data_IF_623077496858
#
_entry.id   IF_623077496858
#
_cell.length_a   1.000
_cell.length_b   1.000
_cell.length_c   1.000
_cell.angle_alpha   90.00
_cell.angle_beta   90.00
_cell.angle_gamma   90.00
#
_symmetry.space_group_name_H-M   'P 1'
#
loop_
_entity.id
_entity.type
_entity.pdbx_description
1 polymer ?
#
# COMPACT_ATOMS: atom_id res chain seq x y z
N UNK A 1 -18.92 -28.01 -3.52
CA UNK A 1 -19.48 -28.79 -3.65
C UNK A 1 -20.93 -28.55 -2.98
N UNK A 2 -22.19 -28.30 -3.52
CA UNK A 2 -23.34 -28.25 -3.32
C UNK A 2 -24.51 -30.07 -3.51
N UNK A 3 -25.19 -30.13 -2.40
CA UNK A 3 -25.65 -30.99 -2.10
C UNK A 3 -26.90 -30.71 -2.66
N UNK A 4 -27.08 -31.13 -4.04
CA UNK A 4 -28.09 -31.80 -4.59
C UNK A 4 -28.21 -33.79 -4.31
N UNK A 5 -29.46 -33.48 -3.52
CA UNK A 5 -29.38 -34.77 -2.75
C UNK A 5 -29.75 -35.86 -3.79
N UNK A 6 -29.06 -37.19 -3.54
CA UNK A 6 -29.11 -38.53 -3.75
C UNK A 6 -27.81 -39.13 -3.85
N UNK A 7 -27.79 -40.61 -3.42
CA UNK A 7 -26.69 -41.03 -2.75
C UNK A 7 -25.56 -41.31 -4.12
N UNK A 8 -24.56 -40.33 -4.44
CA UNK A 8 -23.82 -40.46 -5.62
C UNK A 8 -22.49 -39.89 -4.66
N UNK A 9 -21.12 -40.84 -4.99
CA UNK A 9 -20.14 -40.39 -4.57
C UNK A 9 -19.51 -39.30 -4.35
N UNK A 10 -18.91 -38.26 -3.10
CA UNK A 10 -18.64 -37.34 -3.88
C UNK A 10 -17.50 -37.03 -4.50
N UNK A 11 -17.22 -36.41 -5.57
CA UNK A 11 -16.57 -36.07 -6.66
C UNK A 11 -15.74 -35.19 -6.32
N UNK A 12 -13.99 -35.41 -5.92
CA UNK A 12 -13.40 -33.89 -5.46
C UNK A 12 -13.02 -33.03 -6.30
N UNK A 13 -13.95 -31.48 -5.85
CA UNK A 13 -13.16 -30.70 -7.00
C UNK A 13 -11.78 -30.66 -6.98
N UNK A 14 -11.43 -29.72 -8.33
CA UNK A 14 -9.84 -29.28 -8.48
C UNK A 14 -8.95 -28.84 -6.94
N UNK A 15 -9.39 -28.14 -6.80
CA UNK A 15 -8.79 -27.25 -5.65
C UNK A 15 -8.89 -27.90 -4.14
N UNK A 16 -8.14 -28.31 -3.42
CA UNK A 16 -8.23 -28.86 -2.07
C UNK A 16 -8.40 -27.37 -1.11
N UNK A 17 -9.02 -27.38 -0.26
CA UNK A 17 -9.39 -26.37 1.23
C UNK A 17 -10.21 -25.04 0.44
N UNK A 18 -10.60 -25.23 -1.20
CA UNK A 18 -11.97 -24.64 -1.89
C UNK A 18 -13.27 -24.98 -1.33
N UNK A 19 -14.25 -24.37 -1.15
CA UNK A 19 -15.53 -24.50 -1.22
C UNK A 19 -16.50 -23.39 -1.75
N UNK A 20 -16.98 -23.97 -3.14
CA UNK A 20 -17.67 -23.23 -4.04
C UNK A 20 -19.10 -23.75 -3.90
N UNK A 21 -19.81 -22.69 -4.88
CA UNK A 21 -20.98 -22.62 -5.47
C UNK A 21 -21.61 -21.92 -6.08
N UNK A 22 -22.22 -21.72 -6.92
CA UNK A 22 -22.67 -21.05 -8.58
C UNK A 22 -24.23 -20.71 -7.68
N UNK A 23 -23.79 -19.16 -7.84
CA UNK A 23 -25.18 -18.31 -7.62
C UNK A 23 -25.59 -17.11 -8.96
N UNK A 24 -26.85 -16.67 -8.49
CA UNK A 24 -27.20 -15.46 -9.76
C UNK A 24 -26.90 -14.22 -8.78
N UNK A 25 -25.71 -12.92 -9.18
CA UNK A 25 -24.98 -11.90 -8.18
C UNK A 25 -26.63 -11.17 -8.86
N UNK A 26 -27.11 -11.03 -9.94
CA UNK A 26 -28.82 -10.18 -10.36
C UNK A 26 -29.05 -11.25 -11.86
N UNK A 27 -30.11 -10.50 -12.50
CA UNK A 27 -30.57 -10.77 -13.38
C UNK A 27 -29.52 -11.31 -14.77
N UNK A 28 -28.58 -10.77 -14.68
CA UNK A 28 -27.44 -10.61 -16.14
C UNK A 28 -26.25 -11.33 -15.88
N UNK A 29 -25.85 -11.54 -14.27
CA UNK A 29 -24.42 -11.75 -13.77
C UNK A 29 -24.95 -13.32 -13.15
N UNK A 30 -24.24 -14.51 -13.66
CA UNK A 30 -24.09 -15.50 -12.54
C UNK A 30 -22.70 -15.49 -12.14
N UNK A 31 -22.43 -15.83 -11.15
CA UNK A 31 -21.42 -16.16 -10.36
C UNK A 31 -21.01 -17.58 -9.70
N UNK A 32 -19.69 -17.39 -9.56
CA UNK A 32 -19.10 -18.59 -9.06
C UNK A 32 -18.59 -17.79 -7.61
N UNK A 33 -19.28 -18.15 -6.83
CA UNK A 33 -19.05 -17.97 -5.21
C UNK A 33 -18.13 -18.99 -4.31
N UNK A 34 -17.01 -18.68 -4.04
CA UNK A 34 -16.23 -19.57 -3.10
C UNK A 34 -15.48 -19.00 -1.26
N UNK A 35 -15.51 -19.99 -0.99
CA UNK A 35 -14.38 -19.60 -0.07
C UNK A 35 -12.54 -20.58 0.24
N UNK A 36 -12.11 -19.68 0.05
CA UNK A 36 -10.48 -20.01 0.32
C UNK A 36 -9.91 -20.22 1.60
N UNK A 37 -9.88 -21.49 1.57
CA UNK A 37 -9.79 -21.96 3.52
C UNK A 37 -8.29 -22.05 3.43
N UNK A 38 -7.64 -21.92 2.74
CA UNK A 38 -5.78 -21.14 2.25
C UNK A 38 -5.38 -20.71 1.60
N UNK A 39 -5.16 -19.50 1.36
CA UNK A 39 -4.84 -18.70 0.29
C UNK A 39 -3.27 -18.81 -0.13
N UNK A 40 -2.61 -19.24 0.78
CA UNK A 40 -1.30 -19.83 0.50
C UNK A 40 -1.04 -21.30 0.01
N UNK A 41 -2.16 -21.92 -0.46
CA UNK A 41 -1.86 -23.37 -0.74
C UNK A 41 -2.92 -23.20 -2.51
N UNK A 42 -3.94 -22.52 -2.38
CA UNK A 42 -4.93 -22.22 -3.31
C UNK A 42 -4.89 -20.96 -3.34
N UNK A 43 -4.49 -19.84 -4.25
CA UNK A 43 -4.76 -18.43 -4.33
C UNK A 43 -5.97 -17.90 -4.49
N UNK A 44 -5.74 -16.58 -4.91
CA UNK A 44 -7.22 -15.91 -5.90
C UNK A 44 -6.73 -15.97 -7.24
N UNK A 45 -5.61 -16.16 -7.47
CA UNK A 45 -5.57 -16.06 -9.08
C UNK A 45 -5.39 -17.93 -9.72
N UNK A 46 -5.37 -18.78 -8.92
CA UNK A 46 -5.70 -20.38 -9.17
C UNK A 46 -7.18 -20.17 -9.52
N UNK A 47 -7.45 -19.37 -8.56
CA UNK A 47 -9.18 -20.11 -8.68
C UNK A 47 -9.80 -19.25 -9.94
N UNK A 48 -9.34 -18.21 -9.97
CA UNK A 48 -9.87 -17.25 -10.84
C UNK A 48 -9.41 -17.57 -12.29
N UNK A 49 -8.16 -17.92 -12.73
CA UNK A 49 -7.76 -19.08 -13.98
C UNK A 49 -8.84 -20.19 -13.96
N UNK A 50 -8.70 -20.94 -13.36
CA UNK A 50 -9.50 -22.28 -13.39
C UNK A 50 -11.39 -22.02 -13.78
N UNK A 51 -11.75 -20.99 -13.32
CA UNK A 51 -13.19 -20.76 -12.88
C UNK A 51 -13.05 -20.09 -14.92
N UNK A 52 -12.03 -19.64 -15.34
CA UNK A 52 -11.97 -18.91 -16.75
C UNK A 52 -11.90 -20.01 -17.68
N UNK A 53 -10.99 -20.71 -17.33
CA UNK A 53 -10.96 -22.13 -18.28
C UNK A 53 -12.25 -23.07 -18.14
N UNK A 54 -12.85 -22.82 -17.74
CA UNK A 54 -13.81 -23.67 -17.04
C UNK A 54 -15.28 -23.24 -17.57
N UNK A 55 -15.55 -21.71 -17.49
CA UNK A 55 -16.19 -20.77 -18.30
C UNK A 55 -16.31 -20.97 -19.36
N UNK A 56 -14.86 -20.65 -20.33
CA UNK A 56 -14.52 -21.22 -21.89
C UNK A 56 -14.91 -22.30 -22.07
N UNK A 57 -15.13 -23.32 -21.66
CA UNK A 57 -15.53 -24.80 -21.98
C UNK A 57 -16.96 -24.51 -22.08
N UNK A 58 -17.53 -23.63 -21.72
CA UNK A 58 -19.16 -23.82 -22.00
C UNK A 58 -19.61 -22.33 -23.11
N UNK A 59 -18.18 -21.92 -23.65
CA UNK A 59 -18.24 -20.55 -24.55
C UNK A 59 -18.72 -19.26 -24.11
N UNK A 60 -18.84 -18.76 -22.48
CA UNK A 60 -18.81 -17.67 -21.72
C UNK A 60 -17.34 -17.26 -21.31
N UNK A 61 -17.15 -15.84 -21.07
CA UNK A 61 -16.20 -15.76 -19.86
C UNK A 61 -16.47 -15.00 -18.55
N UNK A 62 -15.17 -15.64 -17.90
CA UNK A 62 -15.38 -14.63 -16.67
C UNK A 62 -15.22 -12.69 -16.77
N UNK A 63 -16.03 -12.68 -16.22
CA UNK A 63 -15.81 -10.83 -16.61
C UNK A 63 -15.07 -9.98 -15.74
N UNK A 64 -15.19 -10.49 -14.32
CA UNK A 64 -14.26 -9.69 -13.73
C UNK A 64 -14.56 -10.63 -12.04
N UNK A 65 -13.66 -10.07 -10.94
CA UNK A 65 -14.30 -10.64 -9.22
C UNK A 65 -14.41 -9.94 -8.20
N UNK A 66 -15.15 -10.46 -7.57
CA UNK A 66 -15.09 -9.72 -6.56
C UNK A 66 -14.74 -10.26 -4.84
N UNK A 67 -13.79 -9.64 -4.28
CA UNK A 67 -13.67 -9.57 -2.76
C UNK A 67 -14.63 -9.61 -1.60
N UNK A 68 -15.42 -10.13 -0.87
CA UNK A 68 -16.55 -10.50 0.20
C UNK A 68 -15.79 -10.23 1.12
N UNK A 69 -15.76 -8.66 2.04
CA UNK A 69 -15.06 -8.73 2.85
C UNK A 69 -13.06 -8.05 3.13
N UNK A 70 -12.30 -8.41 3.84
CA UNK A 70 -11.15 -8.17 3.55
C UNK A 70 -10.28 -9.25 3.08
N UNK A 71 -8.81 -8.47 2.34
CA UNK A 71 -7.72 -9.62 1.82
C UNK A 71 -6.66 -9.43 2.23
N UNK A 72 -5.76 -10.52 2.74
CA UNK A 72 -4.31 -10.30 3.10
C UNK A 72 -3.74 -9.31 2.09
N UNK A 73 -2.67 -8.59 1.84
CA UNK A 73 -1.94 -8.20 0.95
C UNK A 73 -1.32 -9.22 0.09
N UNK A 74 -0.37 -9.99 1.14
CA UNK A 74 -0.09 -11.21 0.23
C UNK A 74 -0.63 -11.77 -0.69
N UNK A 75 -1.57 -12.10 -0.68
CA UNK A 75 -2.91 -12.79 -1.90
C UNK A 75 -2.89 -11.97 -2.82
N UNK A 76 -3.10 -10.67 -2.72
CA UNK A 76 -2.61 -9.63 -4.16
C UNK A 76 -1.46 -9.63 -5.01
N UNK A 77 -0.07 -9.43 -3.82
CA UNK A 77 0.93 -10.04 -4.23
C UNK A 77 1.32 -11.65 -5.13
N UNK A 78 0.82 -12.36 -4.48
CA UNK A 78 1.29 -13.54 -5.10
C UNK A 78 0.48 -13.64 -6.63
N UNK A 79 -0.77 -12.93 -6.63
CA UNK A 79 -1.54 -13.41 -7.93
C UNK A 79 -0.75 -11.88 -8.89
N UNK A 80 -0.13 -10.96 -8.31
CA UNK A 80 0.67 -9.74 -8.81
C UNK A 80 2.06 -10.66 -9.03
N UNK A 81 2.73 -11.25 -9.13
CA UNK A 81 3.75 -12.42 -9.15
C UNK A 81 3.28 -13.37 -10.53
N UNK A 82 2.47 -13.74 -10.04
CA UNK A 82 1.81 -14.92 -11.10
C UNK A 82 1.61 -14.38 -12.51
N UNK A 83 1.13 -12.95 -12.64
CA UNK A 83 0.33 -12.37 -13.89
C UNK A 83 2.09 -11.56 -14.54
N UNK A 84 3.04 -11.24 -13.42
CA UNK A 84 4.29 -10.45 -13.96
C UNK A 84 4.54 -11.65 -14.77
N UNK A 85 4.86 -12.82 -14.17
CA UNK A 85 5.60 -14.03 -14.65
C UNK A 85 5.16 -14.30 -16.35
N UNK A 86 3.66 -14.64 -16.28
CA UNK A 86 2.72 -15.14 -17.42
C UNK A 86 3.17 -13.97 -18.59
N UNK A 87 3.19 -12.21 -18.13
CA UNK A 87 3.44 -11.54 -18.92
C UNK A 87 4.95 -11.23 -19.67
N UNK A 88 6.01 -12.20 -19.10
CA UNK A 88 7.67 -11.95 -19.05
C UNK A 88 7.60 -10.80 -18.50
N UNK A 89 7.09 -10.25 -17.29
CA UNK A 89 7.62 -9.37 -16.75
C UNK A 89 8.18 -9.39 -15.16
N UNK A 90 9.35 -8.90 -14.51
CA UNK A 90 10.40 -8.63 -13.75
C UNK A 90 10.06 -7.91 -12.91
N UNK A 91 9.08 -7.43 -12.15
CA UNK A 91 8.36 -6.85 -11.01
C UNK A 91 8.80 -7.54 -9.52
N UNK A 92 9.75 -6.54 -9.35
CA UNK A 92 10.17 -6.66 -7.75
C UNK A 92 9.31 -5.83 -6.61
N UNK A 93 8.77 -4.87 -7.08
CA UNK A 93 7.81 -3.86 -5.95
C UNK A 93 6.53 -4.17 -5.66
N UNK A 94 6.07 -4.71 -4.61
CA UNK A 94 4.91 -5.30 -3.53
C UNK A 94 3.61 -4.27 -4.49
N UNK A 95 3.94 -3.01 -4.15
CA UNK A 95 2.56 -1.84 -4.76
C UNK A 95 2.17 -2.48 -6.08
N UNK A 96 3.20 -2.44 -7.02
CA UNK A 96 2.81 -2.29 -8.16
C UNK A 96 2.35 -4.46 -8.55
N UNK A 97 3.00 -5.22 -7.48
CA UNK A 97 2.60 -6.37 -7.88
C UNK A 97 1.01 -6.66 -7.08
N UNK A 98 0.71 -5.80 -6.27
CA UNK A 98 -0.82 -5.76 -5.59
C UNK A 98 -1.79 -4.93 -6.64
N UNK A 99 -1.02 -3.89 -7.11
CA UNK A 99 -1.72 -3.30 -8.65
C UNK A 99 -2.22 -4.02 -9.82
N UNK A 100 -0.86 -4.81 -10.34
CA UNK A 100 -1.38 -5.96 -11.18
C UNK A 100 -2.39 -6.72 -10.53
N UNK A 101 -2.00 -7.72 -9.49
CA UNK A 101 -2.95 -8.80 -8.65
C UNK A 101 -4.40 -7.47 -9.00
N UNK A 102 -5.02 -6.80 -8.52
CA UNK A 102 -6.02 -6.17 -8.59
C UNK A 102 -6.40 -6.07 -10.19
N UNK A 103 -5.54 -5.38 -11.09
CA UNK A 103 -5.83 -5.65 -12.28
C UNK A 103 -6.48 -6.63 -12.69
N UNK A 104 -5.53 -7.80 -12.95
CA UNK A 104 -5.43 -8.96 -13.20
C UNK A 104 -6.96 -10.03 -13.12
N UNK A 105 -7.26 -9.63 -11.71
CA UNK A 105 -8.59 -10.18 -11.09
C UNK A 105 -9.57 -9.42 -11.58
N UNK A 106 -9.31 -8.65 -12.14
CA UNK A 106 -10.60 -7.97 -12.47
C UNK A 106 -11.45 -7.54 -11.13
N UNK A 107 -10.94 -6.96 -9.84
CA UNK A 107 -11.27 -6.37 -9.07
C UNK A 107 -12.42 -5.45 -9.09
N UNK A 108 -12.01 -4.65 -10.14
CA UNK A 108 -12.69 -3.42 -9.80
C UNK A 108 -13.90 -3.80 -11.18
N UNK A 109 -14.32 -4.53 -12.05
CA UNK A 109 -14.72 -4.78 -12.79
C UNK A 109 -16.35 -4.17 -12.51
N UNK A 110 -16.75 -4.89 -11.28
CA UNK A 110 -18.29 -4.89 -10.21
C UNK A 110 -18.66 -3.18 -10.15
N UNK A 111 -17.56 -2.59 -9.42
CA UNK A 111 -17.56 -1.63 -8.54
C UNK A 111 -15.92 -0.97 -8.56
N UNK A 112 -15.68 -0.07 -8.04
CA UNK A 112 -14.39 0.26 -8.03
C UNK A 112 -13.83 -0.51 -6.62
N UNK A 113 -12.83 -1.34 -7.14
CA UNK A 113 -11.77 -1.79 -5.71
C UNK A 113 -10.89 -0.31 -4.72
N UNK A 114 -11.48 -0.31 -4.04
CA UNK A 114 -10.31 0.15 -3.13
C UNK A 114 -9.64 -0.42 -1.80
N UNK A 115 -8.26 -0.55 -1.88
CA UNK A 115 -7.46 -0.89 -1.63
C UNK A 115 -7.55 -0.64 -0.37
N UNK A 116 -7.26 0.45 0.42
CA UNK A 116 -7.65 1.50 1.35
C UNK A 116 -8.47 0.69 2.98
N UNK A 117 -9.61 0.34 1.96
CA UNK A 117 -10.94 -0.59 2.72
C UNK A 117 -10.96 -2.13 2.70
N UNK A 118 -9.86 -2.57 1.63
CA UNK A 118 -10.23 -4.30 1.69
C UNK A 118 -9.03 -4.35 2.08
N UNK A 119 -7.93 -4.23 1.65
CA UNK A 119 -6.84 -4.52 2.68
C UNK A 119 -6.21 -4.80 3.77
N UNK A 120 -6.24 -5.74 4.43
CA UNK A 120 -5.72 -5.81 6.14
C UNK A 120 -4.98 -5.14 6.30
N UNK A 121 -3.90 -5.11 5.96
CA UNK A 121 -2.52 -4.28 5.87
C UNK A 121 -2.32 -2.92 5.71
N UNK A 122 -3.05 -1.86 5.20
CA UNK A 122 -3.49 -0.49 4.27
C UNK A 122 -4.59 -0.36 5.87
N UNK A 123 -5.55 -1.14 6.15
CA UNK A 123 -6.42 -0.68 7.18
C UNK A 123 -5.57 -0.73 8.54
N UNK A 124 -4.46 -1.79 8.41
CA UNK A 124 -4.00 -1.30 10.13
C UNK A 124 -2.63 -0.75 10.13
N UNK A 125 -2.26 0.01 8.99
CA UNK A 125 -1.36 0.54 9.09
C UNK A 125 -1.54 2.03 9.69
N UNK A 126 -0.63 2.25 10.68
CA UNK A 126 -1.22 3.48 11.83
C UNK A 126 -0.41 4.48 11.36
N UNK A 127 -1.29 5.11 10.91
CA UNK A 127 -1.55 6.82 10.30
C UNK A 127 -1.00 7.65 11.90
N UNK A 128 -0.03 8.14 11.50
CA UNK A 128 0.78 8.88 12.75
C UNK A 128 -0.43 10.16 13.03
N UNK A 129 -0.11 10.41 14.69
CA UNK A 129 -0.85 11.35 15.16
C UNK A 129 -1.01 12.78 14.47
N UNK A 130 -0.11 13.13 13.85
CA UNK A 130 0.06 14.84 13.15
C UNK A 130 -0.47 14.21 11.59
N UNK A 131 -0.34 13.61 10.77
CA UNK A 131 -0.67 12.92 9.86
C UNK A 131 -1.84 12.86 9.73
N UNK A 132 -2.80 12.54 10.81
CA UNK A 132 -4.14 12.10 10.91
C UNK A 132 -4.94 13.61 11.30
N UNK A 133 -4.04 14.74 11.47
CA UNK A 133 -4.81 15.85 11.80
C UNK A 133 -4.65 16.74 10.64
N UNK A 134 -5.95 17.92 10.98
CA UNK A 134 -6.78 18.36 9.95
C UNK A 134 -5.83 19.53 10.44
N UNK A 135 -5.21 20.26 8.33
CA UNK A 135 -4.63 21.29 8.10
C UNK A 135 -4.71 22.25 9.17
N UNK A 136 -5.72 22.59 10.03
CA UNK A 136 -5.94 23.92 10.79
C UNK A 136 -5.21 23.27 12.07
N UNK A 137 -5.81 22.19 12.26
CA UNK A 137 -5.21 21.35 13.88
C UNK A 137 -3.77 21.46 13.77
N UNK A 138 -2.89 20.80 12.84
CA UNK A 138 -1.48 20.99 12.67
C UNK A 138 -0.92 21.71 12.59
N UNK A 139 -1.59 23.17 12.50
CA UNK A 139 -0.64 24.50 12.40
C UNK A 139 -0.83 24.88 13.67
N UNK A 140 -2.38 25.06 14.54
CA UNK A 140 -2.33 25.23 15.56
C UNK A 140 -1.49 24.59 16.59
N UNK A 141 -1.38 23.08 16.88
CA UNK A 141 -0.31 22.41 17.31
C UNK A 141 1.24 22.94 16.96
N UNK A 142 1.58 22.95 16.19
CA UNK A 142 2.89 23.92 15.32
C UNK A 142 2.91 24.46 16.53
N UNK A 143 2.13 25.88 16.13
CA UNK A 143 2.21 27.36 17.03
C UNK A 143 1.73 27.06 18.59
N UNK A 144 1.75 26.38 19.45
CA UNK A 144 1.46 26.09 20.65
C UNK A 144 3.01 26.16 21.47
N UNK A 145 2.57 26.03 22.43
CA UNK A 145 3.39 25.47 23.48
C UNK A 145 4.45 24.05 23.45
N UNK A 146 3.74 23.67 22.75
CA UNK A 146 4.03 21.96 22.65
C UNK A 146 5.58 22.03 22.17
N UNK A 147 6.66 20.87 22.30
CA UNK A 147 7.83 20.98 22.16
C UNK A 147 7.91 20.21 20.57
N UNK A 148 6.62 19.27 20.31
CA UNK A 148 7.09 18.89 18.94
C UNK A 148 5.26 19.04 17.80
N UNK A 149 5.11 18.90 17.42
CA UNK A 149 5.72 18.74 16.04
C UNK A 149 6.79 20.00 15.97
N UNK A 150 8.22 20.35 15.17
CA UNK A 150 8.71 21.32 14.86
C UNK A 150 9.25 21.38 13.34
N UNK A 151 10.59 22.07 13.39
CA UNK A 151 10.99 22.00 11.87
C UNK A 151 10.87 20.93 11.06
N UNK A 152 11.53 19.66 11.90
CA UNK A 152 11.50 18.34 11.06
C UNK A 152 10.60 17.89 10.06
N UNK A 153 9.49 17.93 11.06
CA UNK A 153 8.13 17.58 10.86
C UNK A 153 7.36 18.30 10.00
N UNK A 154 7.68 19.71 10.12
CA UNK A 154 7.51 20.46 8.64
C UNK A 154 7.66 20.71 7.63
N UNK A 155 9.55 20.61 7.68
CA UNK A 155 10.59 20.05 6.31
C UNK A 155 10.12 18.79 5.77
N UNK A 156 9.29 17.82 6.44
CA UNK A 156 8.75 16.47 5.98
C UNK A 156 7.93 16.59 4.97
N UNK A 157 6.80 17.68 5.72
CA UNK A 157 5.29 18.02 5.24
C UNK A 157 5.80 18.95 3.79
N UNK A 158 6.14 19.55 3.64
CA UNK A 158 6.97 20.53 2.50
C UNK A 158 7.17 19.31 1.84
N UNK A 159 8.55 18.84 1.63
CA UNK A 159 8.48 17.86 0.65
C UNK A 159 6.99 17.18 0.08
N UNK A 160 6.49 16.68 1.06
CA UNK A 160 5.48 15.63 0.82
C UNK A 160 5.08 16.51 -0.06
N UNK A 161 4.51 17.61 -0.30
CA UNK A 161 3.82 18.62 -1.17
C UNK A 161 4.42 19.03 -1.89
N UNK A 162 5.52 18.54 -2.33
CA UNK A 162 6.64 19.12 -2.98
C UNK A 162 6.06 17.61 -4.33
N UNK A 163 6.49 16.54 -3.28
CA UNK A 163 6.10 15.10 -3.74
C UNK A 163 4.40 15.21 -4.72
N UNK A 164 3.56 15.37 -3.48
CA UNK A 164 2.07 15.83 -4.28
C UNK A 164 1.89 16.27 -6.05
N UNK A 165 2.60 17.88 -5.70
CA UNK A 165 2.29 18.38 -6.83
C UNK A 165 2.84 17.53 -8.01
N UNK A 166 4.10 17.29 -8.03
CA UNK A 166 4.88 16.76 -9.47
C UNK A 166 3.89 15.78 -9.45
N UNK A 167 3.43 14.29 -8.88
CA UNK A 167 2.10 13.48 -9.10
C UNK A 167 1.27 14.29 -9.57
N UNK A 168 0.56 15.21 -9.19
CA UNK A 168 -0.55 15.83 -9.98
C UNK A 168 0.21 16.42 -11.07
N UNK A 169 0.91 17.19 -11.77
CA UNK A 169 1.42 16.92 -13.11
C UNK A 169 1.60 15.95 -13.82
N UNK A 170 2.30 14.81 -13.22
CA UNK A 170 1.93 13.31 -14.04
C UNK A 170 0.71 12.79 -14.65
N UNK A 171 -0.16 13.14 -13.66
CA UNK A 171 -1.82 12.25 -14.10
C UNK A 171 -2.17 13.29 -14.81
N UNK A 172 -2.06 14.84 -14.66
CA UNK A 172 -2.15 15.85 -15.74
C UNK A 172 -2.02 15.03 -17.19
N UNK A 173 -1.09 14.79 -17.12
CA UNK A 173 0.10 14.32 -18.52
C UNK A 173 -0.10 13.21 -18.84
N UNK A 174 -0.69 11.76 -18.08
CA UNK A 174 -0.97 10.84 -18.69
C UNK A 174 -2.22 11.00 -19.35
N UNK A 175 -2.34 10.09 -20.46
CA UNK A 175 -3.43 9.28 -21.15
C UNK A 175 -3.48 11.05 -22.46
N UNK A 176 -2.77 11.91 -22.40
CA UNK A 176 -2.85 12.94 -23.23
C UNK A 176 -2.14 12.51 -24.58
N UNK A 177 -2.85 12.71 -26.08
CA UNK A 177 -2.05 12.51 -26.71
C UNK A 177 -0.75 13.17 -27.16
N UNK A 178 -0.83 14.48 -27.13
CA UNK A 178 0.03 15.79 -27.14
C UNK A 178 1.56 15.03 -26.60
N UNK A 179 1.56 14.27 -25.55
CA UNK A 179 2.39 13.39 -24.25
C UNK A 179 2.69 11.97 -24.76
N UNK A 180 2.29 11.68 -26.34
CA UNK A 180 2.37 10.39 -26.71
C UNK A 180 3.67 9.78 -26.04
N UNK A 181 4.94 10.10 -26.66
CA UNK A 181 6.27 9.81 -26.47
C UNK A 181 6.75 9.60 -25.25
N UNK A 182 6.08 10.57 -23.88
CA UNK A 182 6.80 10.15 -23.10
C UNK A 182 6.13 9.48 -21.88
N UNK A 183 5.05 9.10 -22.30
CA UNK A 183 3.86 8.35 -21.28
C UNK A 183 4.20 7.36 -20.31
N UNK A 184 5.43 6.64 -20.67
CA UNK A 184 6.01 5.55 -19.90
C UNK A 184 7.10 6.34 -18.92
N UNK A 185 7.82 7.17 -19.36
CA UNK A 185 8.12 7.97 -18.42
C UNK A 185 7.72 8.90 -17.39
N UNK A 186 6.92 9.06 -17.51
CA UNK A 186 5.92 9.98 -16.80
C UNK A 186 4.77 8.89 -15.55
N UNK A 187 5.00 7.99 -16.08
CA UNK A 187 4.17 6.74 -15.36
C UNK A 187 4.98 6.11 -14.76
N UNK A 188 6.78 6.06 -14.93
CA UNK A 188 7.56 5.90 -13.72
C UNK A 188 7.81 6.81 -12.66
N UNK A 189 7.45 7.74 -13.55
CA UNK A 189 8.09 9.15 -12.06
C UNK A 189 7.46 9.65 -11.50
N UNK A 190 5.40 8.88 -11.64
CA UNK A 190 4.69 9.24 -10.79
C UNK A 190 4.50 7.81 -10.26
N UNK A 191 5.12 6.85 -10.22
CA UNK A 191 5.49 6.06 -9.15
C UNK A 191 6.54 6.26 -8.11
N UNK A 192 7.35 7.19 -8.36
CA UNK A 192 8.84 7.61 -7.54
C UNK A 192 8.11 8.25 -6.83
N UNK A 193 7.44 9.51 -7.76
CA UNK A 193 6.72 10.66 -6.43
C UNK A 193 6.35 9.89 -5.52
N UNK A 194 5.19 8.72 -5.89
CA UNK A 194 4.01 8.62 -5.24
C UNK A 194 4.89 7.96 -3.89
N UNK A 195 5.69 7.13 -4.41
CA UNK A 195 7.21 6.45 -2.97
C UNK A 195 7.34 7.33 -2.22
N UNK A 196 8.03 8.02 -2.22
CA UNK A 196 8.68 9.72 -1.34
C UNK A 196 7.61 10.19 -0.93
N UNK A 197 6.69 10.51 -1.25
CA UNK A 197 5.55 11.25 -0.69
C UNK A 197 5.16 10.34 0.50
N UNK A 198 4.75 9.05 0.39
CA UNK A 198 4.45 8.01 1.27
C UNK A 198 5.29 7.97 2.17
N UNK A 199 7.03 8.34 1.92
CA UNK A 199 8.17 7.98 2.81
C UNK A 199 7.77 9.36 3.82
N UNK A 200 7.96 10.87 2.90
CA UNK A 200 7.82 11.87 3.89
C UNK A 200 6.95 11.98 4.60
N UNK A 201 5.52 11.79 4.32
CA UNK A 201 4.22 11.73 5.15
C UNK A 201 4.86 10.80 6.59
N UNK A 202 5.29 9.66 6.42
CA UNK A 202 6.24 8.82 7.72
C UNK A 202 7.04 9.45 8.48
N UNK A 203 8.14 10.30 7.59
CA UNK A 203 8.66 11.04 8.32
C UNK A 203 8.48 12.29 8.92
N UNK A 204 6.93 12.51 8.75
CA UNK A 204 6.33 14.03 9.55
C UNK A 204 6.47 13.19 11.02
N UNK A 205 5.70 12.04 11.48
CA UNK A 205 5.46 11.75 12.80
C UNK A 205 6.52 11.39 13.15
N UNK A 206 7.76 10.63 12.55
CA UNK A 206 8.73 9.69 12.96
C UNK A 206 9.92 11.59 13.67
N UNK A 207 9.60 12.16 12.84
CA UNK A 207 10.59 13.57 13.43
C UNK A 207 10.14 13.82 15.35
N UNK A 208 8.57 13.83 15.53
CA UNK A 208 8.89 14.42 16.45
C UNK A 208 8.33 13.11 17.26
N UNK A 209 8.74 11.97 17.06
CA UNK A 209 8.59 10.32 17.76
C UNK A 209 10.34 10.16 18.41
N UNK A 210 10.64 10.67 17.39
CA UNK A 210 12.28 10.77 17.33
C UNK A 210 12.61 11.97 18.97
N UNK A 211 12.34 13.11 18.77
CA UNK A 211 12.65 13.90 19.82
C UNK A 211 12.03 13.69 21.14
N UNK A 212 10.57 13.16 20.92
CA UNK A 212 9.85 12.88 22.52
C UNK A 212 11.02 11.35 23.14
N UNK A 213 11.71 10.75 22.02
CA UNK A 213 12.31 9.71 22.62
C UNK A 213 13.59 10.13 23.37
N UNK A 214 14.19 11.11 22.38
CA UNK A 214 15.71 11.96 23.03
C UNK A 214 15.22 12.88 24.58
N UNK A 215 13.83 13.46 24.93
CA UNK A 215 13.35 13.81 25.67
C UNK A 215 13.45 12.87 27.03
N UNK A 216 12.80 11.48 26.86
CA UNK A 216 12.33 10.53 27.38
C UNK A 216 13.78 9.83 28.06
N UNK A 217 15.00 9.59 27.33
CA UNK A 217 16.30 9.48 27.80
C UNK A 217 17.18 10.92 28.73
N UNK A 218 16.52 11.96 27.88
CA UNK A 218 16.87 12.73 29.37
C UNK A 218 16.50 12.98 30.73
N UNK A 219 14.97 12.07 30.87
CA UNK A 219 14.36 12.21 32.20
C UNK A 219 14.57 11.15 32.74
N UNK A 220 15.59 10.06 32.32
CA UNK A 220 16.36 8.83 33.14
C UNK A 220 16.75 9.27 34.29
N UNK A 221 16.76 8.23 35.31
CA UNK A 221 17.76 8.41 36.80
C UNK A 221 19.21 8.52 36.18
N UNK A 222 19.49 9.71 37.54
CA UNK A 222 20.92 9.58 37.46
C UNK A 222 21.97 9.63 38.52
N UNK A 223 21.36 9.20 39.47
CA UNK A 223 22.04 8.88 40.83
C UNK A 223 23.38 8.27 41.09
N UNK A 224 22.95 7.10 40.54
CA UNK A 224 24.07 5.98 40.71
C UNK A 224 25.04 6.15 39.65
N UNK A 225 26.50 5.37 39.40
CA UNK A 225 26.53 5.24 38.08
C UNK A 225 26.54 4.36 37.11
N UNK A 226 25.69 3.47 37.32
CA UNK A 226 24.73 2.67 36.78
C UNK A 226 24.11 3.04 35.62
N UNK A 227 23.02 4.36 36.64
CA UNK A 227 22.05 4.72 36.17
C UNK A 227 22.39 5.88 35.03
N UNK A 228 24.17 6.77 35.77
CA UNK A 228 24.19 7.84 34.26
C UNK A 228 24.90 7.26 33.30
N UNK A 229 25.50 6.21 32.78
CA UNK A 229 26.05 5.24 31.93
C UNK A 229 24.44 4.77 31.09
N UNK A 230 23.63 4.34 31.31
CA UNK A 230 22.49 3.76 30.86
C UNK A 230 21.68 5.10 30.60
N UNK A 231 21.80 6.31 30.98
CA UNK A 231 21.47 7.72 30.80
C UNK A 231 21.68 7.57 29.35
N UNK A 232 23.46 8.04 29.69
CA UNK A 232 24.22 8.25 28.76
C UNK A 232 23.94 7.55 27.61
N UNK A 233 23.79 6.44 27.50
CA UNK A 233 24.19 5.49 26.29
C UNK A 233 22.29 5.48 25.67
N UNK A 234 21.56 5.73 26.42
CA UNK A 234 19.84 5.93 25.49
C UNK A 234 20.12 7.22 25.03
N UNK A 235 21.00 8.59 25.40
CA UNK A 235 20.76 10.14 25.01
C UNK A 235 21.61 9.67 23.43
N UNK A 236 22.71 9.18 23.47
CA UNK A 236 23.24 9.09 22.64
C UNK A 236 22.40 8.30 21.34
N UNK A 237 22.25 6.98 21.50
CA UNK A 237 21.11 6.43 20.59
C UNK A 237 19.60 7.51 20.38
N UNK A 238 19.38 7.97 21.26
CA UNK A 238 18.57 9.21 21.15
C UNK A 238 18.65 10.10 19.31
N UNK A 239 20.14 10.69 19.75
CA UNK A 239 20.28 11.67 19.02
C UNK A 239 21.20 11.34 18.06
N UNK A 240 21.25 9.73 17.80
CA UNK A 240 21.87 8.84 16.44
C UNK A 240 20.30 9.40 15.87
N UNK A 241 19.31 8.38 16.72
CA UNK A 241 17.62 8.43 15.86
C UNK A 241 17.25 9.68 15.27
N UNK A 242 17.26 10.81 16.19
CA UNK A 242 16.95 12.82 16.08
C UNK A 242 17.92 13.19 14.65
N UNK A 243 18.84 12.69 14.63
CA UNK A 243 19.53 12.83 13.25
C UNK A 243 19.14 12.16 12.13
N UNK A 244 18.97 10.99 12.35
CA UNK A 244 18.75 10.15 11.21
C UNK A 244 17.71 10.91 10.68
N UNK A 245 16.67 11.06 11.06
CA UNK A 245 15.18 11.84 10.87
C UNK A 245 15.34 12.82 9.43
N UNK A 246 16.16 14.07 9.71
CA UNK A 246 16.59 15.11 8.93
C UNK A 246 17.33 14.68 8.44
N UNK A 247 18.14 13.80 7.78
CA UNK A 247 19.11 13.24 6.94
C UNK A 247 18.27 12.45 5.96
N UNK A 248 17.45 11.97 6.80
CA UNK A 248 16.27 11.24 5.68
C UNK A 248 15.48 12.19 4.79
N UNK A 249 14.94 12.73 5.48
CA UNK A 249 14.01 13.94 4.95
C UNK A 249 14.68 14.23 3.92
N UNK A 250 16.31 14.81 4.15
CA UNK A 250 16.63 15.73 3.14
C UNK A 250 17.00 15.37 2.00
N UNK A 251 17.42 13.95 2.05
CA UNK A 251 17.71 12.95 1.22
C UNK A 251 16.06 12.44 0.35
N UNK A 252 15.06 12.55 0.44
CA UNK A 252 13.64 12.46 0.15
C UNK A 252 13.07 13.44 -0.49
N UNK A 253 13.71 14.55 -0.06
CA UNK A 253 13.12 15.89 -0.77
C UNK A 253 14.33 16.69 -1.92
N UNK A 254 15.51 15.78 -1.75
CA UNK A 254 16.52 15.82 -2.88
C UNK A 254 16.30 14.95 -4.28
N UNK A 255 15.19 13.60 -4.08
CA UNK A 255 15.01 13.26 -5.07
C UNK A 255 13.60 13.80 -5.70
N UNK A 256 12.93 14.69 -5.01
CA UNK A 256 11.59 15.11 -4.93
C UNK A 256 12.50 16.35 -6.03
N UNK A 257 13.37 17.25 -6.05
CA UNK A 257 14.08 18.10 -7.04
C UNK A 257 14.32 17.33 -8.23
N UNK A 258 14.85 15.96 -8.26
CA UNK A 258 15.39 15.37 -9.54
C UNK A 258 13.50 14.81 -10.57
N UNK A 259 13.17 14.51 -9.29
CA UNK A 259 11.63 14.20 -10.15
C UNK A 259 10.64 15.44 -10.84
N UNK A 260 10.99 16.54 -9.62
CA UNK A 260 10.22 18.28 -10.07
C UNK A 260 10.94 18.44 -11.72
N UNK A 261 12.46 18.22 -11.67
CA UNK A 261 13.07 18.71 -13.07
C UNK A 261 12.47 17.91 -14.50
N UNK A 262 11.62 16.27 -13.88
CA UNK A 262 11.63 16.03 -15.20
C UNK A 262 10.11 16.11 -15.25
N UNK A 263 9.29 16.57 -14.67
CA UNK A 263 8.34 16.57 -14.93
C UNK A 263 7.87 18.53 -15.07
N UNK A 264 8.70 19.36 -15.86
CA UNK A 264 8.77 20.33 -15.73
C UNK A 264 9.15 20.82 -17.44
N UNK A 265 10.25 20.12 -17.74
CA UNK A 265 10.41 19.76 -19.18
C UNK A 265 9.08 19.48 -20.20
#
# INVERSE_FOLDING_TARGET
CWNSGLNSPLIPGRFKGVQAGGMMYDENIAQVSMNLLGYRKVNLHDVFEAVQEEAGKLGVKATGSEIVGLVPKESLILAGKFYSKKDGLKISDEEELVSIGIEKLGLSELYPFKPEEKVIEYMVEEIGPLVSMKIGGFLSELASDSPAPGGGSVAALAGSLGAALSSMVCNLTIGKEKYADVQQEIKDTLKKSEQLRKELIKLIDKDTEAFNDVMKAFKMPKETEEQKEKRKQAIQKGYKTAAKVPLETAKACEKILDIAMVVAE
#
